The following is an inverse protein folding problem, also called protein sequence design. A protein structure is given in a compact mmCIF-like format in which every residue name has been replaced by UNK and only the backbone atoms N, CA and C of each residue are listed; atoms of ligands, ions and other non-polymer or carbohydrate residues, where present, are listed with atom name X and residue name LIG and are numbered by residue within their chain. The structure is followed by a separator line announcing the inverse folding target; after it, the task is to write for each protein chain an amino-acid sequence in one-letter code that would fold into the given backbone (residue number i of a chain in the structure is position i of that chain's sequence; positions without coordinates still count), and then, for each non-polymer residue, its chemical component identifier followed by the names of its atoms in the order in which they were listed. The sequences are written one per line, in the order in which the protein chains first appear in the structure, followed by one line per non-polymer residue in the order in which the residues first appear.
data_IF_071416743639
#
_entry.id   IF_071416743639
#
_cell.length_a   1.000
_cell.length_b   1.000
_cell.length_c   1.000
_cell.angle_alpha   90.00
_cell.angle_beta   90.00
_cell.angle_gamma   90.00
#
_symmetry.space_group_name_H-M   'P 1'
#
loop_
_entity.id
_entity.type
_entity.pdbx_description
1 polymer ?
#
# COMPACT_ATOMS: atom_id res chain seq x y z
N UNK A 1 -42.66 -37.68 9.69
CA UNK A 1 -42.18 -37.13 10.74
C UNK A 1 -41.07 -37.01 10.52
N UNK A 2 -40.98 -35.41 10.72
CA UNK A 2 -39.21 -34.66 10.63
C UNK A 2 -38.86 -33.74 11.92
N UNK A 3 -39.23 -34.22 13.00
CA UNK A 3 -39.15 -32.78 13.81
C UNK A 3 -38.50 -33.45 15.35
N UNK A 4 -38.17 -34.80 15.23
CA UNK A 4 -37.09 -34.99 16.28
C UNK A 4 -35.75 -34.86 16.60
N UNK A 5 -35.06 -34.24 15.32
CA UNK A 5 -33.93 -33.90 14.97
C UNK A 5 -33.55 -32.46 15.85
N UNK A 6 -34.24 -31.92 16.49
CA UNK A 6 -34.50 -30.57 17.06
C UNK A 6 -33.69 -30.70 18.56
N UNK A 7 -33.84 -31.82 19.39
CA UNK A 7 -33.10 -31.77 20.69
C UNK A 7 -32.00 -32.25 20.33
N UNK A 8 -30.88 -32.59 19.25
CA UNK A 8 -29.69 -32.74 19.21
C UNK A 8 -29.38 -31.33 19.24
N UNK A 9 -27.98 -31.20 20.63
CA UNK A 9 -27.62 -29.59 20.67
C UNK A 9 -26.97 -28.89 19.24
N UNK A 10 -26.50 -27.91 18.68
CA UNK A 10 -26.33 -27.40 17.82
C UNK A 10 -25.07 -27.57 17.26
N UNK A 11 -24.28 -28.60 17.61
CA UNK A 11 -23.06 -29.20 16.72
C UNK A 11 -23.40 -30.43 15.48
N UNK A 12 -24.44 -30.71 16.01
CA UNK A 12 -24.29 -31.71 14.68
C UNK A 12 -23.69 -32.80 14.98
N UNK A 13 -23.20 -33.53 15.74
CA UNK A 13 -22.82 -34.65 15.46
C UNK A 13 -23.88 -35.54 16.44
N UNK A 14 -23.61 -36.80 16.00
CA UNK A 14 -24.25 -37.95 16.67
C UNK A 14 -23.54 -38.99 16.67
N UNK A 15 -24.22 -39.86 17.14
CA UNK A 15 -23.91 -41.51 17.76
C UNK A 15 -24.35 -42.45 16.52
N UNK A 16 -23.64 -43.39 16.89
CA UNK A 16 -24.26 -45.03 16.18
C UNK A 16 -25.67 -45.14 16.64
N UNK A 17 -25.79 -45.30 18.02
CA UNK A 17 -26.95 -46.12 18.51
C UNK A 17 -28.28 -44.77 18.44
N UNK A 18 -27.56 -43.39 18.65
CA UNK A 18 -29.03 -42.45 18.56
C UNK A 18 -29.60 -42.73 17.04
N UNK A 19 -28.72 -43.00 15.96
CA UNK A 19 -29.08 -42.69 14.72
C UNK A 19 -30.37 -44.50 14.66
N UNK A 20 -29.45 -45.42 14.88
CA UNK A 20 -30.22 -46.68 15.00
C UNK A 20 -31.39 -46.77 15.99
N UNK A 21 -31.62 -46.23 16.84
CA UNK A 21 -32.48 -45.96 17.63
C UNK A 21 -33.86 -44.97 16.78
N UNK A 22 -33.30 -44.66 16.16
CA UNK A 22 -34.24 -43.48 15.15
C UNK A 22 -34.75 -44.59 13.71
N UNK A 23 -34.18 -45.58 13.92
CA UNK A 23 -34.42 -46.36 12.36
C UNK A 23 -33.87 -45.69 11.14
N UNK A 24 -32.78 -45.13 11.27
CA UNK A 24 -31.67 -45.17 10.18
C UNK A 24 -30.83 -46.03 9.70
N UNK A 25 -30.65 -46.30 8.64
CA UNK A 25 -30.64 -47.76 7.87
C UNK A 25 -28.75 -47.16 7.85
N UNK A 26 -28.18 -48.17 8.49
CA UNK A 26 -26.59 -48.27 8.59
C UNK A 26 -25.75 -48.89 7.12
N UNK A 27 -25.65 -48.05 6.37
CA UNK A 27 -24.81 -48.59 5.18
C UNK A 27 -23.52 -48.11 4.92
N UNK A 28 -22.28 -49.28 4.81
CA UNK A 28 -21.10 -48.67 4.20
C UNK A 28 -20.95 -47.73 2.28
N UNK A 29 -20.14 -46.88 2.93
CA UNK A 29 -19.72 -46.26 1.88
C UNK A 29 -18.84 -47.07 0.93
N UNK A 30 -18.37 -46.61 -0.09
CA UNK A 30 -17.44 -47.40 -1.22
C UNK A 30 -16.13 -47.78 -0.37
N UNK A 31 -15.52 -46.53 0.07
CA UNK A 31 -14.33 -46.50 0.67
C UNK A 31 -14.60 -47.16 2.38
N UNK A 32 -15.66 -47.69 2.82
CA UNK A 32 -15.86 -48.40 4.11
C UNK A 32 -16.59 -47.14 4.99
N UNK A 33 -16.63 -45.82 4.97
CA UNK A 33 -17.07 -45.11 5.52
C UNK A 33 -18.60 -45.60 5.86
N UNK A 34 -19.14 -45.09 7.32
CA UNK A 34 -20.38 -45.23 7.66
C UNK A 34 -21.46 -43.93 7.45
N UNK A 35 -22.43 -44.85 6.81
CA UNK A 35 -23.46 -43.75 6.41
C UNK A 35 -24.97 -44.26 6.90
N UNK A 36 -25.57 -43.01 6.89
CA UNK A 36 -27.19 -43.39 7.51
C UNK A 36 -28.06 -42.78 7.13
N UNK A 37 -28.92 -43.35 6.45
CA UNK A 37 -30.00 -43.49 6.00
C UNK A 37 -31.21 -43.40 5.95
N UNK A 38 -32.37 -42.67 5.85
CA UNK A 38 -33.73 -42.52 6.09
C UNK A 38 -34.39 -42.77 4.04
N UNK A 39 -34.48 -44.04 3.91
CA UNK A 39 -35.06 -44.41 2.40
C UNK A 39 -34.19 -44.06 1.35
N UNK A 40 -34.19 -43.29 0.67
CA UNK A 40 -33.46 -42.84 0.10
C UNK A 40 -32.37 -41.00 0.30
N UNK A 41 -32.60 -41.13 1.55
CA UNK A 41 -31.93 -39.56 2.44
C UNK A 41 -31.49 -39.87 2.66
N UNK A 42 -29.41 -39.24 2.63
CA UNK A 42 -28.61 -39.27 3.19
C UNK A 42 -28.62 -38.11 4.75
N UNK A 43 -29.06 -39.20 5.73
CA UNK A 43 -29.07 -38.52 7.62
C UNK A 43 -27.77 -37.99 7.90
N UNK A 44 -27.02 -39.04 7.97
CA UNK A 44 -25.48 -38.55 8.78
C UNK A 44 -24.48 -39.56 7.77
N UNK A 45 -23.36 -38.81 8.23
CA UNK A 45 -22.03 -39.33 7.75
C UNK A 45 -20.65 -39.52 8.47
N UNK A 46 -20.24 -40.83 8.61
CA UNK A 46 -18.73 -40.63 9.32
C UNK A 46 -17.87 -39.02 8.12
N UNK A 47 -16.68 -38.18 9.08
CA UNK A 47 -16.07 -37.80 8.48
C UNK A 47 -15.09 -38.50 7.97
N UNK A 48 -14.42 -38.32 7.37
CA UNK A 48 -13.07 -39.34 6.51
C UNK A 48 -12.23 -38.36 7.12
N UNK A 49 -11.76 -37.64 7.59
CA UNK A 49 -10.98 -37.04 7.93
C UNK A 49 -10.46 -37.45 9.69
N UNK A 50 -11.70 -36.33 10.53
CA UNK A 50 -11.53 -36.86 11.68
C UNK A 50 -12.57 -38.08 12.41
N UNK A 51 -13.14 -39.00 11.60
CA UNK A 51 -13.90 -39.81 12.23
C UNK A 51 -15.16 -39.56 12.75
N UNK A 52 -15.22 -38.34 13.11
CA UNK A 52 -16.48 -38.16 13.69
C UNK A 52 -18.12 -38.48 12.82
N UNK A 53 -18.94 -39.15 13.34
CA UNK A 53 -20.25 -38.90 12.74
C UNK A 53 -20.92 -37.59 12.69
N UNK A 54 -21.56 -37.15 11.68
CA UNK A 54 -22.04 -36.14 11.85
C UNK A 54 -23.56 -36.08 10.80
N UNK A 55 -24.68 -35.29 10.79
CA UNK A 55 -25.27 -35.10 10.11
C UNK A 55 -25.06 -34.94 8.72
N UNK A 56 -25.76 -34.63 7.80
CA UNK A 56 -25.18 -34.66 6.62
C UNK A 56 -25.15 -33.11 6.22
N UNK A 57 -25.97 -32.17 6.89
CA UNK A 57 -25.32 -30.71 6.89
C UNK A 57 -24.54 -30.13 7.09
N UNK A 58 -23.60 -31.20 7.62
CA UNK A 58 -22.10 -30.69 8.28
C UNK A 58 -21.57 -30.91 7.15
N UNK A 59 -21.77 -31.05 5.83
CA UNK A 59 -20.51 -31.07 4.85
C UNK A 59 -21.54 -30.40 3.63
N UNK A 60 -20.31 -30.21 2.63
CA UNK A 60 -20.06 -29.48 1.88
C UNK A 60 -20.61 -30.17 0.38
N UNK A 61 -21.94 -29.49 -0.02
CA UNK A 61 -22.62 -30.43 -1.19
C UNK A 61 -21.43 -30.71 -2.59
N UNK A 62 -20.65 -30.14 -2.90
CA UNK A 62 -19.24 -29.97 -4.00
C UNK A 62 -19.20 -31.23 -4.02
N UNK A 63 -19.06 -32.49 -3.42
CA UNK A 63 -18.60 -33.50 -3.52
C UNK A 63 -18.74 -34.52 -4.36
N UNK A 64 -17.91 -35.69 -4.94
CA UNK A 64 -18.67 -36.97 -5.86
C UNK A 64 -20.02 -37.47 -5.10
N UNK A 65 -20.65 -37.02 -5.66
CA UNK A 65 -22.31 -37.31 -5.13
C UNK A 65 -22.89 -36.83 -4.16
N UNK A 66 -22.47 -35.32 -4.59
CA UNK A 66 -23.37 -34.51 -3.75
C UNK A 66 -22.93 -33.69 -2.99
N UNK A 67 -22.21 -34.42 -2.29
CA UNK A 67 -21.81 -34.47 -0.16
C UNK A 67 -20.26 -34.66 -0.67
N UNK A 68 -19.71 -33.95 0.49
CA UNK A 68 -18.37 -34.44 0.71
C UNK A 68 -18.10 -35.24 1.37
N UNK A 69 -17.17 -36.21 1.43
CA UNK A 69 -16.39 -37.25 2.14
C UNK A 69 -15.78 -36.68 4.28
N UNK A 70 -15.71 -35.09 4.21
CA UNK A 70 -15.01 -34.54 5.51
C UNK A 70 -15.85 -33.57 5.63
N UNK A 71 -16.06 -33.40 6.73
CA UNK A 71 -16.94 -32.31 7.82
C UNK A 71 -16.91 -31.12 6.87
N UNK A 72 -17.43 -29.56 7.08
CA UNK A 72 -17.30 -28.66 7.08
C UNK A 72 -15.71 -28.25 7.90
N UNK A 73 -15.70 -28.66 8.54
CA UNK A 73 -14.44 -28.28 9.84
C UNK A 73 -13.50 -28.40 9.39
N UNK A 74 -13.27 -29.88 8.99
CA UNK A 74 -12.02 -30.59 8.34
C UNK A 74 -11.59 -29.82 7.07
N UNK A 75 -12.55 -29.21 6.12
CA UNK A 75 -12.75 -28.82 5.18
C UNK A 75 -11.88 -27.05 4.87
N UNK A 76 -12.92 -26.53 5.83
CA UNK A 76 -11.90 -25.45 6.31
C UNK A 76 -10.16 -25.10 6.57
N UNK A 77 -10.23 -26.03 7.98
CA UNK A 77 -8.48 -26.71 8.08
C UNK A 77 -8.05 -26.82 6.91
N UNK A 78 -8.33 -27.98 6.85
CA UNK A 78 -6.90 -27.94 5.16
C UNK A 78 -6.96 -27.20 4.33
N UNK A 79 -8.48 -26.42 4.06
CA UNK A 79 -8.28 -24.82 2.89
C UNK A 79 -7.00 -24.04 3.62
N UNK A 80 -7.25 -23.76 4.91
CA UNK A 80 -6.52 -23.06 5.54
C UNK A 80 -5.32 -23.19 5.81
N UNK A 81 -4.86 -24.22 5.65
CA UNK A 81 -3.79 -25.22 5.85
C UNK A 81 -3.10 -24.58 4.59
N UNK A 82 -3.58 -24.99 3.24
CA UNK A 82 -3.19 -25.05 1.77
C UNK A 82 -2.79 -23.08 1.65
N UNK A 83 -3.44 -22.51 1.90
CA UNK A 83 -3.34 -21.01 1.79
C UNK A 83 -1.93 -20.83 2.77
N UNK A 84 -1.98 -21.20 4.32
CA UNK A 84 -0.42 -21.08 4.85
C UNK A 84 0.76 -21.66 4.18
N UNK A 85 0.23 -22.72 3.59
CA UNK A 85 1.65 -23.44 2.50
C UNK A 85 2.09 -23.02 1.62
N UNK A 86 1.36 -22.77 0.27
CA UNK A 86 1.27 -21.82 -0.73
C UNK A 86 0.95 -20.22 -1.03
N UNK A 87 0.97 -19.39 -0.20
CA UNK A 87 1.17 -17.86 -0.62
C UNK A 87 1.51 -17.45 -1.91
N UNK A 88 2.30 -18.13 -2.52
CA UNK A 88 3.03 -17.42 -3.63
C UNK A 88 1.92 -17.82 -4.95
N UNK A 89 1.29 -19.03 -4.69
CA UNK A 89 0.44 -19.78 -5.74
C UNK A 89 -1.13 -18.69 -5.50
N UNK A 90 -0.87 -18.68 -4.71
CA UNK A 90 -2.09 -17.68 -4.18
C UNK A 90 -2.03 -16.12 -4.83
N UNK A 91 -1.39 -15.33 -4.66
CA UNK A 91 -0.23 -14.11 -4.82
C UNK A 91 -0.31 -14.20 -6.81
N UNK A 92 0.35 -15.21 -6.85
CA UNK A 92 -0.02 -15.65 -8.51
C UNK A 92 -1.24 -15.54 -9.28
N UNK A 93 -2.34 -16.28 -8.58
CA UNK A 93 -3.39 -16.33 -9.24
C UNK A 93 -3.91 -15.44 -9.09
N UNK A 94 -4.39 -14.61 -7.89
CA UNK A 94 -4.61 -12.76 -8.11
C UNK A 94 -4.06 -11.89 -8.83
N UNK A 95 -2.75 -11.93 -9.08
CA UNK A 95 -1.76 -10.74 -9.79
C UNK A 95 -2.56 -11.50 -11.44
N UNK A 96 -2.57 -12.95 -12.06
CA UNK A 96 -2.92 -13.32 -12.87
C UNK A 96 -4.83 -12.58 -13.10
N UNK A 97 -5.47 -13.37 -12.43
CA UNK A 97 -7.08 -12.54 -12.47
C UNK A 97 -6.82 -10.87 -12.54
N UNK A 98 -6.01 -9.92 -12.05
CA UNK A 98 -6.29 -9.06 -12.18
C UNK A 98 -5.50 -8.42 -13.48
N UNK A 99 -4.80 -9.61 -14.11
CA UNK A 99 -4.11 -9.22 -15.14
C UNK A 99 -4.78 -9.75 -16.59
N UNK A 100 -5.27 -10.68 -16.47
CA UNK A 100 -6.85 -11.16 -17.34
C UNK A 100 -7.51 -9.81 -17.42
N UNK A 101 -8.37 -9.00 -17.22
CA UNK A 101 -9.05 -8.38 -16.80
C UNK A 101 -8.69 -6.74 -15.78
N UNK A 102 -7.60 -6.11 -16.42
CA UNK A 102 -7.93 -5.04 -15.53
C UNK A 102 -8.99 -4.21 -15.36
N UNK A 103 -9.55 -3.84 -16.48
CA UNK A 103 -11.00 -3.15 -16.65
C UNK A 103 -11.91 -3.38 -15.76
N UNK A 104 -12.57 -4.65 -15.77
CA UNK A 104 -13.47 -5.09 -14.34
C UNK A 104 -12.68 -5.09 -13.56
N UNK A 105 -11.43 -5.14 -12.96
CA UNK A 105 -11.05 -4.92 -11.54
C UNK A 105 -11.38 -3.60 -11.06
N UNK A 106 -10.83 -2.46 -12.37
CA UNK A 106 -10.84 -1.06 -11.37
C UNK A 106 -12.56 -0.62 -11.47
N UNK A 107 -13.20 -1.42 -12.16
CA UNK A 107 -14.75 -1.05 -12.53
C UNK A 107 -15.38 -1.33 -10.94
N UNK A 108 -15.00 -2.87 -10.20
CA UNK A 108 -15.14 -3.91 -9.49
C UNK A 108 -14.64 -2.39 -8.19
N UNK A 109 -13.89 -2.58 -7.97
CA UNK A 109 -13.06 -1.06 -6.88
C UNK A 109 -13.50 0.08 -6.79
N UNK A 110 -13.79 0.78 -8.30
CA UNK A 110 -14.92 2.25 -7.91
C UNK A 110 -16.23 1.64 -7.85
N UNK A 111 -16.90 0.44 -8.16
CA UNK A 111 -18.33 -0.05 -7.23
C UNK A 111 -18.14 0.01 -5.80
N UNK A 112 -17.13 -0.66 -5.34
CA UNK A 112 -16.91 -0.65 -3.80
C UNK A 112 -16.48 0.39 -3.11
N UNK A 113 -16.14 1.77 -3.99
CA UNK A 113 -15.61 2.54 -3.14
C UNK A 113 -16.79 3.69 -3.31
N UNK A 114 -17.82 3.59 -4.09
CA UNK A 114 -19.14 4.35 -4.23
C UNK A 114 -20.22 3.42 -3.52
N UNK A 115 -19.71 2.34 -2.91
CA UNK A 115 -20.79 1.58 -2.47
C UNK A 115 -20.04 1.85 -0.31
N UNK A 116 -19.04 2.17 -0.41
CA UNK A 116 -18.61 2.08 1.04
C UNK A 116 -17.55 3.27 1.44
N UNK A 117 -18.22 4.80 0.95
CA UNK A 117 -17.58 5.56 1.14
C UNK A 117 -16.39 5.68 2.10
N UNK A 118 -17.38 5.28 3.56
CA UNK A 118 -17.13 5.50 4.88
C UNK A 118 -15.48 4.60 4.91
N UNK A 119 -15.60 3.00 4.78
CA UNK A 119 -14.69 2.19 4.61
C UNK A 119 -13.49 2.40 4.26
N UNK A 120 -13.78 3.49 3.01
CA UNK A 120 -12.72 3.47 1.81
C UNK A 120 -12.20 5.19 2.48
N UNK A 121 -12.76 6.16 3.30
CA UNK A 121 -12.16 7.24 3.76
C UNK A 121 -11.32 6.90 5.09
N UNK A 122 -11.80 5.55 5.71
CA UNK A 122 -11.10 5.47 6.81
C UNK A 122 -9.60 4.45 6.53
N UNK A 123 -9.77 3.79 5.54
CA UNK A 123 -8.78 2.98 4.73
C UNK A 123 -7.98 3.73 4.54
N UNK A 124 -8.41 5.26 3.46
CA UNK A 124 -7.43 5.75 3.21
C UNK A 124 -6.50 6.90 4.13
N UNK A 125 -7.35 7.42 5.34
CA UNK A 125 -6.23 7.74 6.44
C UNK A 125 -5.71 7.09 7.08
N UNK A 126 -5.76 5.40 7.50
CA UNK A 126 -5.06 4.96 7.96
C UNK A 126 -3.44 4.56 7.09
N UNK A 127 -3.68 4.74 5.72
CA UNK A 127 -2.65 4.43 4.61
C UNK A 127 -1.78 6.05 4.69
N UNK A 128 -2.75 7.27 4.60
CA UNK A 128 -1.99 8.53 4.80
C UNK A 128 -0.84 8.79 6.16
N UNK A 129 -1.77 7.93 7.17
CA UNK A 129 -1.08 8.54 8.70
C UNK A 129 -0.21 7.24 8.67
N UNK A 130 0.12 6.30 8.31
CA UNK A 130 1.23 5.41 8.52
C UNK A 130 2.48 5.64 7.33
N UNK A 131 2.14 6.05 5.75
CA UNK A 131 3.09 6.49 4.87
C UNK A 131 3.39 8.24 4.88
N UNK A 132 3.67 8.87 5.70
CA UNK A 132 3.71 9.67 5.89
C UNK A 132 4.51 10.42 4.59
N UNK A 133 5.96 9.67 4.50
CA UNK A 133 7.11 9.84 3.45
C UNK A 133 6.67 10.20 2.03
N UNK A 134 5.40 9.21 1.67
CA UNK A 134 4.91 8.72 0.18
C UNK A 134 4.25 9.78 -0.10
N UNK A 135 3.25 10.14 1.06
CA UNK A 135 2.29 11.36 0.96
C UNK A 135 2.95 12.49 0.61
N UNK A 136 4.15 12.57 1.35
CA UNK A 136 4.81 13.90 1.37
C UNK A 136 5.53 13.64 -0.42
N UNK A 137 6.19 12.89 -1.00
CA UNK A 137 7.01 12.80 -1.89
C UNK A 137 5.55 12.53 -3.16
N UNK A 138 4.68 12.10 -2.89
CA UNK A 138 3.43 12.12 -3.90
C UNK A 138 3.10 13.67 -4.28
N UNK A 139 2.93 14.63 -3.06
CA UNK A 139 2.56 15.83 -3.15
C UNK A 139 3.41 16.60 -3.84
N UNK A 140 5.04 16.82 -3.51
CA UNK A 140 5.70 17.29 -4.32
C UNK A 140 6.17 16.69 -5.88
N UNK A 141 5.93 15.33 -6.15
CA UNK A 141 6.20 14.74 -7.36
C UNK A 141 4.63 16.05 -8.13
N UNK A 142 3.41 15.64 -7.95
CA UNK A 142 2.78 16.62 -8.07
C UNK A 142 2.51 17.67 -8.63
N UNK A 143 3.14 18.36 -6.98
CA UNK A 143 3.78 19.98 -7.70
C UNK A 143 4.59 20.56 -8.94
N UNK A 144 5.38 19.10 -8.90
CA UNK A 144 6.48 19.65 -9.94
C UNK A 144 5.53 19.61 -11.16
N UNK A 145 5.35 18.09 -11.57
CA UNK A 145 4.27 18.03 -12.73
C UNK A 145 3.43 19.14 -13.38
N UNK A 146 2.53 19.82 -12.03
CA UNK A 146 1.51 20.81 -12.28
C UNK A 146 2.61 21.76 -13.20
N UNK A 147 3.94 22.15 -12.98
CA UNK A 147 4.76 23.25 -13.36
C UNK A 147 5.68 22.91 -14.72
N UNK A 148 5.00 21.75 -15.09
CA UNK A 148 5.87 21.47 -16.19
C UNK A 148 7.66 20.33 -15.82
N UNK A 149 7.78 20.82 -14.45
CA UNK A 149 9.13 20.76 -14.07
C UNK A 149 9.29 19.08 -13.82
N UNK A 150 10.47 18.41 -13.89
CA UNK A 150 11.03 17.33 -13.77
C UNK A 150 11.12 16.96 -12.21
N UNK A 151 9.99 15.80 -12.25
CA UNK A 151 9.34 14.84 -10.96
C UNK A 151 10.24 13.35 -10.73
N UNK A 152 11.39 13.57 -11.02
CA UNK A 152 12.38 12.32 -10.38
C UNK A 152 13.06 12.28 -9.16
N UNK A 153 12.47 12.74 -8.10
CA UNK A 153 12.33 12.37 -6.83
C UNK A 153 11.73 10.97 -6.60
N UNK A 154 12.67 9.88 -5.32
CA UNK A 154 12.23 8.68 -5.30
C UNK A 154 11.96 8.86 -3.99
N UNK A 155 11.45 7.64 -3.32
CA UNK A 155 11.48 7.30 -2.35
C UNK A 155 13.06 6.63 -1.80
N UNK A 156 13.64 6.29 -2.52
CA UNK A 156 15.08 5.91 -2.49
C UNK A 156 15.72 7.34 -2.26
N UNK A 157 15.79 7.99 -2.65
CA UNK A 157 16.28 9.28 -3.13
C UNK A 157 16.20 10.15 -1.74
N UNK A 158 14.90 10.27 -1.29
CA UNK A 158 14.67 10.64 0.05
C UNK A 158 15.49 10.05 1.02
N UNK A 159 15.50 8.71 1.03
CA UNK A 159 16.60 8.40 2.24
C UNK A 159 17.99 8.54 1.96
N UNK A 160 18.22 8.30 0.79
CA UNK A 160 20.02 8.56 0.56
C UNK A 160 20.06 10.34 1.10
N UNK A 161 19.31 11.02 0.89
CA UNK A 161 19.39 12.52 1.37
C UNK A 161 19.53 12.93 2.57
N UNK A 162 18.47 12.31 3.19
CA UNK A 162 18.21 12.86 4.47
C UNK A 162 19.23 11.52 5.57
N UNK A 163 19.77 10.44 4.66
CA UNK A 163 21.19 9.82 5.47
C UNK A 163 21.89 10.61 5.65
N UNK A 164 22.46 11.54 3.89
CA UNK A 164 23.38 12.46 3.88
C UNK A 164 23.72 13.36 5.25
N UNK A 165 22.64 13.93 5.70
CA UNK A 165 22.10 14.88 6.34
C UNK A 165 21.89 14.49 8.12
N UNK A 166 21.98 13.40 8.20
CA UNK A 166 21.91 12.41 9.41
C UNK A 166 20.66 12.45 10.10
N UNK A 167 19.81 12.54 9.19
CA UNK A 167 18.03 12.63 9.35
C UNK A 167 17.88 13.70 9.52
N UNK A 168 18.70 15.31 9.78
CA UNK A 168 18.26 16.46 10.45
C UNK A 168 18.25 17.39 9.29
N UNK A 169 17.72 18.58 9.52
CA UNK A 169 17.86 19.61 8.41
C UNK A 169 19.45 19.64 8.64
N UNK A 170 19.38 20.56 7.53
CA UNK A 170 21.01 20.61 6.57
C UNK A 170 21.61 22.25 7.13
N UNK A 171 20.73 22.89 7.66
CA UNK A 171 21.02 24.24 8.40
C UNK A 171 20.98 24.23 10.19
N UNK A 172 20.44 23.33 10.40
CA UNK A 172 20.02 23.77 11.85
C UNK A 172 20.99 21.75 12.75
N UNK A 173 20.94 21.16 11.90
CA UNK A 173 20.69 20.09 13.00
C UNK A 173 19.90 19.73 13.48
N UNK A 174 19.07 19.82 13.90
CA UNK A 174 17.58 19.34 14.08
C UNK A 174 16.30 18.84 13.57
N UNK A 175 15.64 18.23 13.70
CA UNK A 175 14.45 17.13 13.37
C UNK A 175 13.36 17.79 12.96
N UNK A 176 12.61 17.29 12.61
CA UNK A 176 11.56 18.01 12.08
C UNK A 176 11.43 18.94 10.83
N UNK A 177 11.87 17.77 9.76
CA UNK A 177 12.50 18.63 7.98
C UNK A 177 11.19 18.37 7.14
N UNK A 178 11.33 18.99 6.44
CA UNK A 178 10.77 18.82 5.24
C UNK A 178 11.61 18.42 3.80
N UNK A 179 11.45 17.95 2.67
CA UNK A 179 12.10 17.80 1.48
C UNK A 179 12.02 19.51 0.86
N UNK A 180 13.11 20.46 0.75
CA UNK A 180 12.88 21.62 0.73
C UNK A 180 13.61 21.74 -0.73
N UNK A 181 12.69 22.88 -1.65
CA UNK A 181 13.70 22.97 -3.11
C UNK A 181 14.73 23.86 -2.92
N UNK A 182 16.31 23.82 -3.19
CA UNK A 182 17.34 24.97 -3.51
C UNK A 182 16.59 26.05 -4.72
N UNK A 183 16.31 26.09 -5.77
CA UNK A 183 15.39 26.15 -6.57
C UNK A 183 13.87 26.21 -6.81
N UNK A 184 12.99 27.12 -5.84
CA UNK A 184 11.87 26.49 -5.70
C UNK A 184 10.76 26.20 -6.85
N UNK A 185 9.83 25.40 -6.98
CA UNK A 185 9.23 25.32 -8.35
C UNK A 185 8.84 26.53 -9.06
N UNK A 186 7.97 27.82 -8.31
CA UNK A 186 7.18 28.55 -8.54
C UNK A 186 8.31 29.72 -9.79
N UNK A 187 9.50 29.26 -9.36
CA UNK A 187 10.98 30.26 -10.88
C UNK A 187 10.89 29.60 -11.73
N UNK A 188 10.21 27.62 -12.41
CA UNK A 188 9.87 27.81 -13.48
C UNK A 188 11.83 26.18 -13.86
N UNK A 189 12.07 26.45 -12.52
CA UNK A 189 13.29 25.59 -12.76
C UNK A 189 14.20 24.96 -12.02
N UNK A 190 14.60 23.80 -12.36
CA UNK A 190 14.82 22.84 -11.23
C UNK A 190 14.17 21.54 -11.18
N UNK A 191 13.01 21.44 -9.77
CA UNK A 191 12.35 20.62 -9.87
C UNK A 191 12.29 19.97 -8.40
N UNK A 192 11.64 18.93 -8.54
CA UNK A 192 11.21 17.82 -7.68
C UNK A 192 12.29 16.43 -7.89
N UNK A 193 13.87 16.90 -7.75
CA UNK A 193 14.66 16.19 -8.36
C UNK A 193 15.85 15.82 -7.18
N UNK A 194 16.74 15.00 -6.72
CA UNK A 194 17.58 15.04 -5.80
C UNK A 194 18.53 16.33 -5.99
N UNK A 195 19.17 16.50 -6.88
CA UNK A 195 20.18 17.72 -7.70
C UNK A 195 19.70 19.58 -6.81
N UNK A 196 17.91 19.32 -6.69
CA UNK A 196 17.41 20.14 -6.57
C UNK A 196 16.65 20.56 -4.77
N UNK A 197 16.52 19.25 -4.13
CA UNK A 197 15.99 19.31 -2.73
C UNK A 197 17.15 18.62 -1.95
N UNK A 198 16.40 18.66 -0.76
CA UNK A 198 17.38 18.72 0.41
C UNK A 198 16.64 18.75 1.67
N UNK A 199 16.96 18.45 2.89
CA UNK A 199 16.34 18.22 4.34
C UNK A 199 16.12 20.15 5.18
N UNK A 200 15.17 20.04 5.01
CA UNK A 200 15.07 21.88 5.70
C UNK A 200 14.05 21.59 7.23
N UNK A 201 14.56 22.18 8.42
CA UNK A 201 13.08 22.30 9.46
C UNK A 201 12.06 23.34 8.74
N UNK A 202 11.00 22.17 8.68
CA UNK A 202 9.95 22.81 8.72
C UNK A 202 9.23 24.24 8.51
N UNK A 203 9.71 24.78 9.34
CA UNK A 203 9.64 26.41 9.99
C UNK A 203 10.37 26.91 8.56
N UNK A 204 11.81 26.57 8.91
CA UNK A 204 12.67 27.27 7.95
C UNK A 204 11.95 27.41 6.21
N UNK A 205 11.70 26.18 5.74
CA UNK A 205 11.26 25.74 4.43
C UNK A 205 10.06 26.95 4.49
N UNK A 206 9.07 27.21 5.57
CA UNK A 206 8.16 28.01 5.21
C UNK A 206 8.42 29.45 5.37
N UNK A 207 9.58 29.66 6.21
CA UNK A 207 10.43 30.95 5.56
C UNK A 207 10.43 31.23 4.57
N UNK A 208 11.15 30.09 3.91
CA UNK A 208 12.09 30.72 2.81
C UNK A 208 11.11 30.73 1.19
N UNK A 209 10.29 29.65 1.76
CA UNK A 209 9.12 29.49 0.68
C UNK A 209 9.86 29.49 -1.09
N UNK A 210 9.29 31.04 -1.63
CA UNK A 210 9.77 31.05 -3.20
C UNK A 210 10.84 32.02 -3.07
N UNK A 211 11.70 32.25 -1.86
CA UNK A 211 12.73 33.30 -1.58
C UNK A 211 14.26 32.78 -2.63
N UNK A 212 14.75 33.02 -3.45
CA UNK A 212 16.37 32.98 -3.71
C UNK A 212 16.83 32.10 -2.36
N UNK A 213 17.60 31.36 -2.31
CA UNK A 213 18.23 30.58 -1.15
C UNK A 213 19.68 31.13 -0.16
N UNK A 214 19.94 32.15 -1.33
CA UNK A 214 21.16 32.89 -0.74
C UNK A 214 20.58 34.23 0.06
N UNK A 215 19.92 34.88 -0.71
CA UNK A 215 19.40 35.98 -0.45
C UNK A 215 18.23 35.57 1.19
N UNK A 216 17.53 34.59 1.03
CA UNK A 216 16.94 34.08 2.43
C UNK A 216 17.97 33.96 3.61
N UNK A 217 18.84 33.19 2.87
CA UNK A 217 19.73 32.69 4.38
C UNK A 217 20.56 34.11 4.86
N UNK A 218 21.23 35.03 4.23
CA UNK A 218 21.60 36.34 4.60
C UNK A 218 20.42 36.88 5.64
N UNK A 219 19.82 37.05 4.61
CA UNK A 219 18.44 37.74 5.70
C UNK A 219 18.08 37.44 6.85
N UNK A 220 18.31 36.10 7.26
CA UNK A 220 17.47 35.17 7.77
C UNK A 220 18.74 34.30 8.88
N UNK A 221 19.82 34.46 8.84
CA UNK A 221 21.08 33.44 9.32
C UNK A 221 20.94 33.99 11.08
N UNK A 222 20.80 35.53 10.90
CA UNK A 222 20.92 36.08 12.42
C UNK A 222 19.86 35.67 13.65
N UNK A 223 18.60 35.70 12.82
CA UNK A 223 17.31 35.62 13.73
C UNK A 223 17.07 34.67 13.70
N UNK A 224 17.94 33.27 12.91
CA UNK A 224 17.33 31.81 13.30
C UNK A 224 18.57 30.71 13.93
N UNK A 225 19.66 31.79 14.01
CA UNK A 225 20.60 31.19 14.84
C UNK A 225 21.69 30.41 13.25
N UNK A 226 21.75 30.62 12.13
CA UNK A 226 21.94 29.58 11.33
C UNK A 226 23.72 29.78 10.69
N UNK A 227 24.76 28.88 11.35
CA UNK A 227 25.90 28.44 10.67
C UNK A 227 26.04 28.86 9.41
N UNK A 228 26.90 30.06 9.34
CA UNK A 228 27.79 29.99 7.82
C UNK A 228 28.43 28.72 7.45
N UNK A 229 28.96 28.02 8.46
CA UNK A 229 29.76 26.52 8.04
C UNK A 229 28.70 25.67 7.62
N UNK A 230 27.38 25.48 8.06
CA UNK A 230 26.34 24.59 7.30
C UNK A 230 25.88 24.82 5.79
N UNK A 231 25.47 26.25 6.19
CA UNK A 231 25.02 26.54 4.91
C UNK A 231 26.03 26.44 3.58
N UNK A 232 27.37 26.71 4.17
CA UNK A 232 28.48 26.41 2.94
C UNK A 232 28.77 24.81 2.82
N UNK A 233 28.60 24.16 3.31
CA UNK A 233 28.50 22.80 3.33
C UNK A 233 27.26 22.24 2.62
N UNK A 234 26.15 22.70 2.67
CA UNK A 234 24.73 22.64 1.86
C UNK A 234 25.06 23.04 0.79
N UNK A 235 25.79 23.98 0.28
CA UNK A 235 25.75 24.62 -0.70
C UNK A 235 26.76 24.08 -1.58
N UNK A 236 28.17 23.35 -0.75
CA UNK A 236 28.63 22.50 -1.25
C UNK A 236 28.41 21.45 -1.93
N UNK A 237 27.35 20.59 -1.39
CA UNK A 237 26.86 19.21 -1.73
C UNK A 237 25.43 19.90 -2.72
N UNK A 238 24.99 21.13 -2.54
CA UNK A 238 24.23 21.06 -4.15
C UNK A 238 24.74 21.06 -5.01
N UNK A 239 25.98 22.51 -5.64
CA UNK A 239 27.34 22.24 -6.39
C UNK A 239 27.84 20.85 -7.16
N UNK A 240 28.19 20.13 -5.69
CA UNK A 240 28.65 18.66 -6.53
C UNK A 240 27.22 17.81 -7.47
N UNK A 241 26.16 17.92 -7.16
CA UNK A 241 25.46 17.49 -7.45
C UNK A 241 24.79 17.67 -9.09
N UNK A 242 24.95 18.71 -9.07
CA UNK A 242 25.02 19.81 -10.38
C UNK A 242 26.25 19.75 -11.41
N UNK A 243 27.46 19.16 -10.73
CA UNK A 243 28.93 19.07 -11.03
C UNK A 243 28.86 20.46 -11.72
N UNK A 244 28.85 21.20 -10.34
CA UNK A 244 29.50 22.79 -10.26
C UNK A 244 30.32 23.19 -9.31
N UNK A 245 31.33 23.87 -9.64
CA UNK A 245 31.52 24.56 -8.51
C UNK A 245 30.48 25.39 -7.51
N UNK A 246 30.86 25.75 -6.59
CA UNK A 246 29.92 26.56 -5.55
C UNK A 246 30.02 28.28 -5.74
N UNK A 247 30.62 28.37 -6.29
CA UNK A 247 30.59 29.83 -7.34
C UNK A 247 29.82 29.92 -8.63
N UNK A 248 29.96 28.76 -9.42
CA UNK A 248 29.18 28.27 -10.45
C UNK A 248 27.28 28.26 -9.98
N UNK A 249 27.11 27.12 -9.55
CA UNK A 249 26.36 27.15 -8.92
C UNK A 249 25.54 28.50 -7.80
N UNK A 250 25.96 29.25 -7.26
CA UNK A 250 25.45 31.04 -7.21
C UNK A 250 25.03 31.02 -8.69
N UNK A 251 25.80 31.30 -9.35
CA UNK A 251 25.62 32.21 -10.87
C UNK A 251 24.51 31.03 -11.41
N UNK A 252 24.36 29.85 -11.13
CA UNK A 252 23.62 29.66 -12.16
C UNK A 252 21.62 29.98 -10.91
N UNK A 253 22.04 29.74 -9.88
CA UNK A 253 20.41 29.62 -9.14
C UNK A 253 20.50 31.70 -9.44
N UNK A 254 21.23 32.16 -9.38
CA UNK A 254 21.06 33.87 -9.29
C UNK A 254 20.51 34.01 -11.19
N UNK A 255 20.78 33.59 -12.06
CA UNK A 255 20.09 33.31 -13.42
C UNK A 255 18.78 32.70 -13.63
N UNK A 256 18.74 31.76 -12.57
CA UNK A 256 17.31 31.31 -12.49
C UNK A 256 16.38 32.10 -12.02
N UNK A 257 16.58 32.51 -11.16
CA UNK A 257 15.79 33.85 -10.90
C UNK A 257 15.93 35.01 -11.84
N UNK A 258 16.64 35.40 -12.30
CA UNK A 258 16.97 36.56 -13.20
C UNK A 258 16.02 35.73 -14.69
N UNK A 259 15.85 34.81 -15.10
CA UNK A 259 15.12 34.39 -16.03
C UNK A 259 14.00 33.11 -15.77
N UNK A 260 12.95 34.05 -15.20
CA UNK A 260 11.73 32.54 -15.01
C UNK A 260 11.21 32.36 -15.97
N UNK A 261 10.64 31.06 -15.80
CA UNK A 261 9.80 30.40 -17.00
C UNK A 261 8.75 29.85 -16.31
N UNK A 262 7.42 30.80 -17.27
CA UNK A 262 6.34 30.05 -17.09
C UNK A 262 6.00 29.04 -17.36
N UNK A 263 4.75 27.99 -17.15
CA UNK A 263 4.50 26.52 -17.47
C UNK A 263 4.35 26.93 -18.91
N UNK A 264 3.53 27.56 -19.61
CA UNK A 264 4.01 27.60 -21.06
C UNK A 264 5.23 27.98 -21.95
N UNK A 265 5.71 28.79 -21.69
CA UNK A 265 7.39 28.89 -22.25
C UNK A 265 7.88 27.12 -21.59
N UNK A 266 8.06 26.78 -20.74
CA UNK A 266 8.57 25.41 -20.56
C UNK A 266 7.72 23.96 -21.25
N UNK A 267 6.40 23.91 -21.84
CA UNK A 267 5.85 23.29 -22.38
C UNK A 267 6.30 23.52 -23.67
N UNK A 268 6.58 24.81 -24.58
CA UNK A 268 7.09 24.93 -26.02
C UNK A 268 8.48 24.64 -26.24
N UNK A 269 9.16 24.45 -24.74
CA UNK A 269 10.64 24.36 -25.26
C UNK A 269 10.77 22.37 -25.37
N UNK A 270 9.49 21.66 -24.48
CA UNK A 270 9.58 20.97 -24.48
C UNK A 270 9.02 19.86 -25.64
N UNK A 271 8.39 20.72 -26.63
CA UNK A 271 7.75 20.59 -27.82
C UNK A 271 8.98 20.20 -28.92
N UNK A 272 9.80 21.55 -28.87
CA UNK A 272 10.86 22.01 -29.55
C UNK A 272 11.87 20.70 -29.04
N UNK A 273 11.68 20.08 -28.13
CA UNK A 273 13.49 19.37 -27.98
C UNK A 273 12.92 17.18 -27.94
N UNK A 274 11.31 17.73 -28.73
CA UNK A 274 10.83 15.93 -28.69
C UNK A 274 11.01 15.56 -30.19
#
# INVERSE_FOLDING_TARGET
MGEELNGIKNEGIVTRDELLAMGYEERKGQKGSCLYWNGDSLIARECNLCGVLKLHRKFGKDGKGGIRSNCLDCHATQVRKKRIENPEKLREMDKRRYNENPEKMKEYVNLWRRKNPEKARISNNRWTKNNPEKVSLYSSRRRALKSTLPAGLTLRHQIEIKERFANVCALTGEADTHMDHAIPLAVGHGGSIPENCYPLRADLNVSKGAQHIFEWFEANKERFGLEQRKFDELIEYLAQLNAMSTQEYRKYVDWCFDNPRSIDVIKTEKEESA
#
